data_IF_470024209107
#
_entry.id   IF_470024209107
#
_cell.length_a   1.000
_cell.length_b   1.000
_cell.length_c   1.000
_cell.angle_alpha   90.00
_cell.angle_beta   90.00
_cell.angle_gamma   90.00
#
_symmetry.space_group_name_H-M   'P 1'
#
loop_
_entity.id
_entity.type
_entity.pdbx_description
1 polymer ?
#
# COMPACT_ATOMS: atom_id res chain seq x y z
N UNK A 1 -16.73 -5.89 14.02
CA UNK A 1 -15.87 -5.72 13.12
C UNK A 1 -15.24 -4.13 13.06
N UNK A 2 -14.17 -3.74 14.03
CA UNK A 2 -13.89 -2.50 13.34
C UNK A 2 -12.96 -2.52 12.35
N UNK A 3 -12.64 -1.80 11.26
CA UNK A 3 -11.80 -1.80 10.10
C UNK A 3 -10.73 -0.68 10.72
N UNK A 4 -9.70 -0.91 11.46
CA UNK A 4 -8.85 -0.17 11.95
C UNK A 4 -7.40 -0.17 11.55
N UNK A 5 -6.96 -1.20 11.22
CA UNK A 5 -5.73 -1.90 11.31
C UNK A 5 -5.07 -1.20 9.85
N UNK A 6 -4.52 -0.24 9.67
CA UNK A 6 -3.81 -0.15 8.53
C UNK A 6 -2.29 -0.36 9.02
N UNK A 7 -2.13 -0.58 7.97
CA UNK A 7 -0.28 -1.92 8.39
C UNK A 7 0.05 -0.52 7.85
N UNK A 8 1.23 0.07 7.94
CA UNK A 8 2.26 0.99 7.55
C UNK A 8 4.12 0.85 8.31
N UNK A 9 4.83 1.00 7.77
CA UNK A 9 6.07 1.70 7.78
C UNK A 9 6.32 2.89 8.31
N UNK A 10 6.71 2.99 9.16
CA UNK A 10 6.98 4.26 9.32
C UNK A 10 8.56 4.36 9.88
N UNK A 11 9.49 6.12 9.43
CA UNK A 11 10.12 5.85 8.99
C UNK A 11 10.38 6.69 10.51
N UNK A 12 11.79 5.92 11.19
CA UNK A 12 12.36 5.90 13.05
C UNK A 12 12.25 7.28 14.04
N UNK A 13 12.32 8.70 12.60
CA UNK A 13 12.39 9.99 13.09
C UNK A 13 10.87 10.48 13.20
N UNK A 14 9.71 9.87 12.64
CA UNK A 14 8.59 10.60 12.17
C UNK A 14 8.57 11.19 10.71
N UNK A 15 9.46 10.89 9.95
CA UNK A 15 9.67 12.03 8.50
C UNK A 15 8.35 11.79 7.31
N UNK A 16 7.56 10.14 7.94
CA UNK A 16 6.88 9.78 6.73
C UNK A 16 6.45 8.51 7.24
N UNK A 17 5.05 8.38 6.85
CA UNK A 17 4.58 6.91 7.00
C UNK A 17 4.53 6.51 6.27
N UNK A 18 4.29 5.27 5.35
CA UNK A 18 4.28 4.97 4.27
C UNK A 18 2.90 3.70 3.89
N UNK A 19 2.50 3.41 3.23
CA UNK A 19 1.09 2.44 3.05
C UNK A 19 1.21 2.25 2.21
N UNK A 20 1.36 0.75 1.40
CA UNK A 20 0.99 0.12 0.18
C UNK A 20 -0.50 0.34 -0.30
N UNK A 21 -1.05 0.82 -1.36
CA UNK A 21 -2.46 0.50 -2.44
C UNK A 21 -2.36 0.15 -3.15
N UNK A 22 -3.36 -0.13 -3.94
CA UNK A 22 -3.51 -0.54 -5.23
C UNK A 22 -4.28 0.69 -6.19
N UNK A 23 -3.94 1.09 -7.38
CA UNK A 23 -4.30 2.52 -8.03
C UNK A 23 -4.70 2.24 -9.25
N UNK A 24 -5.03 2.82 -10.00
CA UNK A 24 -5.44 2.91 -11.41
C UNK A 24 -4.58 4.08 -11.88
N UNK A 25 -3.82 3.98 -13.38
CA UNK A 25 -2.80 5.02 -13.59
C UNK A 25 -1.60 5.37 -12.91
N UNK A 26 -1.47 4.54 -12.31
CA UNK A 26 0.18 4.98 -11.15
C UNK A 26 1.09 4.98 -12.59
N UNK A 27 2.25 6.10 -12.15
CA UNK A 27 3.31 6.14 -13.01
C UNK A 27 3.07 6.61 -14.32
N UNK A 28 1.76 7.75 -14.83
CA UNK A 28 0.91 8.06 -15.96
C UNK A 28 2.23 9.02 -16.63
N UNK A 29 3.01 8.91 -17.23
CA UNK A 29 4.28 9.27 -18.13
C UNK A 29 4.02 8.69 -19.59
N UNK A 30 2.99 9.63 -20.03
CA UNK A 30 3.27 8.83 -21.15
C UNK A 30 1.41 9.58 -21.85
N UNK A 31 0.57 9.31 -20.95
CA UNK A 31 -0.92 10.13 -21.58
C UNK A 31 -1.64 10.77 -20.13
N UNK A 32 -1.75 12.06 -20.86
CA UNK A 32 -2.00 13.28 -20.00
C UNK A 32 -1.63 13.32 -18.84
N UNK A 33 -0.47 14.19 -17.68
CA UNK A 33 -0.29 14.60 -16.70
C UNK A 33 -1.13 15.19 -15.53
N UNK A 34 -2.11 15.06 -16.11
CA UNK A 34 -3.36 15.81 -15.16
C UNK A 34 -3.79 14.79 -14.79
N UNK A 35 -4.26 13.44 -15.45
CA UNK A 35 -4.50 12.20 -14.29
C UNK A 35 -3.50 11.75 -13.90
N UNK A 36 -3.75 12.04 -12.40
CA UNK A 36 -2.86 11.40 -11.46
C UNK A 36 -3.80 9.96 -10.84
N UNK A 37 -2.63 9.09 -10.30
CA UNK A 37 -3.29 8.03 -9.65
C UNK A 37 -5.05 7.52 -8.88
N UNK A 38 -5.89 6.85 -9.23
CA UNK A 38 -7.16 6.74 -8.63
C UNK A 38 -7.05 5.53 -7.05
N UNK A 39 -6.87 5.26 -6.29
CA UNK A 39 -6.78 4.18 -5.26
C UNK A 39 -8.58 3.95 -5.63
N UNK A 40 -8.25 2.70 -4.49
CA UNK A 40 -9.32 2.12 -4.61
C UNK A 40 -10.26 2.89 -3.39
N UNK A 41 -11.86 2.45 -2.97
CA UNK A 41 -12.28 3.37 -1.60
C UNK A 41 -11.56 2.61 -0.92
N UNK A 42 -11.06 4.14 0.03
CA UNK A 42 -10.14 3.87 1.60
C UNK A 42 -11.15 3.77 2.70
N UNK A 43 -10.42 3.60 3.52
CA UNK A 43 -11.20 3.01 5.07
C UNK A 43 -10.71 4.58 5.67
N UNK A 44 -11.86 4.61 7.18
CA UNK A 44 -11.61 5.81 7.78
C UNK A 44 -10.05 5.80 8.18
N UNK A 45 -9.68 4.97 8.55
CA UNK A 45 -8.21 4.94 9.36
C UNK A 45 -7.30 6.18 7.89
N UNK A 46 -7.44 5.92 6.69
CA UNK A 46 -6.97 6.70 5.85
C UNK A 46 -7.67 7.98 5.59
N UNK A 47 -8.83 7.96 5.69
CA UNK A 47 -9.22 9.23 5.47
C UNK A 47 -8.60 10.79 6.75
N UNK A 48 -8.89 9.91 7.92
CA UNK A 48 -8.51 10.42 9.04
C UNK A 48 -6.78 10.72 9.19
N UNK A 49 -6.05 9.70 8.20
CA UNK A 49 -4.74 10.34 8.61
C UNK A 49 -4.49 11.78 7.07
N UNK A 50 -5.32 11.80 6.19
CA UNK A 50 -5.27 12.64 5.20
C UNK A 50 -5.53 13.97 5.57
N UNK A 51 -6.80 14.36 6.13
CA UNK A 51 -7.59 15.33 7.11
C UNK A 51 -6.63 16.15 8.53
N UNK A 52 -5.75 14.96 8.74
CA UNK A 52 -4.95 15.58 9.81
C UNK A 52 -5.73 15.42 11.46
N UNK A 53 -7.08 15.07 11.43
CA UNK A 53 -8.09 15.55 12.23
C UNK A 53 -8.20 14.03 13.06
N UNK A 54 -7.90 12.99 13.13
CA UNK A 54 -8.43 11.81 13.81
C UNK A 54 -6.72 11.17 14.37
N UNK A 55 -6.94 10.87 15.23
CA UNK A 55 -5.90 9.90 15.73
C UNK A 55 -6.37 8.84 15.22
N UNK A 56 -5.27 8.28 14.48
CA UNK A 56 -5.31 6.71 14.00
C UNK A 56 -5.22 5.59 15.06
N UNK A 57 -6.14 5.25 15.04
CA UNK A 57 -6.53 3.66 16.12
C UNK A 57 -5.01 2.73 15.48
N UNK A 58 -4.17 2.04 16.37
CA UNK A 58 -2.77 1.72 15.99
C UNK A 58 -2.69 0.22 16.35
N UNK A 59 -3.74 -0.30 16.41
CA UNK A 59 -3.79 -2.06 16.35
C UNK A 59 -3.37 -2.81 14.72
N UNK A 60 -2.63 -2.22 14.15
CA UNK A 60 -2.24 -2.33 12.75
C UNK A 60 -1.08 -2.24 12.15
N UNK A 61 0.47 -2.08 13.19
CA UNK A 61 0.77 -2.09 13.25
C UNK A 61 2.18 -3.28 12.14
N UNK A 62 2.81 -3.75 11.33
CA UNK A 62 3.11 -5.07 11.03
C UNK A 62 3.80 -5.47 12.47
N UNK A 63 2.70 -6.52 13.04
CA UNK A 63 3.29 -7.68 13.88
C UNK A 63 3.69 -9.11 13.10
N UNK A 64 5.17 -8.99 12.96
CA UNK A 64 5.54 -10.25 12.35
C UNK A 64 5.81 -11.36 13.56
N UNK A 65 4.88 -12.05 14.23
CA UNK A 65 5.02 -12.83 14.98
C UNK A 65 6.65 -13.03 15.78
N UNK A 66 7.37 -13.17 14.81
CA UNK A 66 8.79 -13.69 15.79
C UNK A 66 9.42 -12.18 15.82
N UNK A 67 8.96 -10.91 15.40
CA UNK A 67 9.28 -9.43 15.91
C UNK A 67 8.83 -9.22 17.39
N UNK A 68 9.17 -8.51 18.09
CA UNK A 68 9.00 -7.96 19.52
C UNK A 68 8.04 -6.75 18.93
N UNK A 69 6.75 -6.43 20.10
CA UNK A 69 5.57 -5.29 19.47
C UNK A 69 6.47 -4.24 19.42
N UNK A 70 6.13 -3.24 18.47
CA UNK A 70 6.56 -2.54 18.19
C UNK A 70 6.48 -1.53 19.19
N UNK A 71 8.27 -0.64 20.04
CA UNK A 71 8.06 0.11 21.12
C UNK A 71 6.56 1.59 21.05
N UNK A 72 5.83 1.90 21.71
CA UNK A 72 5.07 2.55 22.15
C UNK A 72 5.48 4.25 21.14
N UNK A 73 6.51 4.61 21.46
CA UNK A 73 7.44 6.11 20.65
C UNK A 73 7.09 5.73 18.45
N UNK A 74 6.71 4.36 18.00
CA UNK A 74 6.60 4.07 17.08
C UNK A 74 5.15 4.21 16.70
N UNK A 75 4.21 3.92 17.75
CA UNK A 75 2.49 3.80 17.46
C UNK A 75 2.62 5.45 17.49
N UNK A 76 3.06 6.52 18.39
CA UNK A 76 2.56 8.01 18.39
C UNK A 76 3.44 8.42 16.87
N UNK A 77 4.45 8.09 16.45
CA UNK A 77 5.20 8.39 15.10
C UNK A 77 4.27 8.12 13.59
N UNK A 78 3.52 6.81 13.86
CA UNK A 78 2.33 6.68 13.03
C UNK A 78 1.08 7.11 12.58
N UNK A 79 1.14 7.98 13.75
CA UNK A 79 -0.05 8.93 14.14
C UNK A 79 -0.20 10.41 13.29
N UNK A 80 1.14 10.77 13.86
CA UNK A 80 1.34 12.42 13.65
C UNK A 80 2.22 12.40 12.46
N UNK A 81 3.02 11.08 11.82
CA UNK A 81 4.09 11.61 10.50
C UNK A 81 3.28 11.58 9.22
N UNK A 82 3.40 12.27 8.52
CA UNK A 82 2.63 12.24 7.34
C UNK A 82 2.43 11.27 6.51
N UNK A 83 1.14 10.88 6.07
CA UNK A 83 1.13 10.01 5.56
C UNK A 83 1.62 10.19 3.58
N UNK A 84 2.15 8.75 3.52
CA UNK A 84 2.82 8.36 2.23
C UNK A 84 2.12 7.46 1.44
N UNK A 85 1.52 6.89 -0.03
CA UNK A 85 1.05 5.59 -0.42
C UNK A 85 2.08 5.61 -1.39
N UNK A 86 2.79 4.24 -1.07
CA UNK A 86 3.30 3.43 -2.52
C UNK A 86 2.17 2.75 -3.35
N UNK A 87 1.99 3.79 -4.58
CA UNK A 87 0.71 3.10 -4.87
C UNK A 87 1.57 2.18 -6.38
N UNK A 88 0.73 0.97 -6.62
CA UNK A 88 1.18 -0.13 -7.66
C UNK A 88 -0.23 -0.55 -8.33
N UNK A 89 0.37 -0.42 -9.49
CA UNK A 89 -0.78 -0.89 -11.08
C UNK A 89 -0.37 -2.49 -11.70
N UNK A 90 -0.75 -3.41 -11.20
CA UNK A 90 -0.42 -4.75 -12.56
C UNK A 90 -0.34 -4.42 -13.86
N UNK A 91 0.50 -3.87 -14.53
CA UNK A 91 0.21 -4.11 -16.29
C UNK A 91 0.51 -5.70 -16.93
N UNK A 92 0.24 -5.58 -17.80
CA UNK A 92 0.77 -6.73 -19.15
C UNK A 92 2.33 -6.73 -19.22
N UNK A 93 2.87 -5.78 -18.94
CA UNK A 93 4.35 -5.49 -19.07
C UNK A 93 5.57 -5.55 -18.03
N UNK A 94 4.51 -5.39 -16.37
CA UNK A 94 4.87 -5.11 -15.28
C UNK A 94 4.31 -4.91 -14.45
N UNK A 95 4.87 -4.46 -13.32
CA UNK A 95 4.66 -3.32 -12.37
C UNK A 95 4.96 -1.77 -11.90
N UNK A 96 4.01 -1.04 -12.50
CA UNK A 96 4.22 0.49 -12.09
C UNK A 96 3.94 0.87 -10.65
N UNK A 97 4.76 2.42 -10.18
CA UNK A 97 4.94 1.96 -8.59
C UNK A 97 5.26 3.51 -8.65
N UNK A 98 4.50 3.90 -7.75
CA UNK A 98 4.84 5.51 -7.36
C UNK A 98 4.42 5.75 -6.14
N UNK A 99 4.92 6.67 -5.14
CA UNK A 99 5.44 6.91 -4.05
C UNK A 99 4.70 8.64 -4.01
N UNK A 100 3.41 8.45 -3.44
CA UNK A 100 2.51 9.99 -3.55
C UNK A 100 2.08 10.52 -2.02
N UNK A 101 1.92 11.70 -1.76
CA UNK A 101 1.50 11.92 -0.83
C UNK A 101 0.29 12.15 -0.91
N UNK A 102 -0.93 11.83 -0.47
CA UNK A 102 -2.75 11.88 -0.73
C UNK A 102 -2.62 13.38 -0.38
N UNK A 103 -3.49 14.02 -0.55
CA UNK A 103 -3.45 15.33 -0.42
C UNK A 103 -5.31 15.54 -0.16
N UNK A 104 -6.40 14.80 -0.87
CA UNK A 104 -7.65 15.01 -0.80
C UNK A 104 -8.61 13.36 -1.31
N UNK A 105 -9.89 13.26 -0.82
CA UNK A 105 -10.16 12.35 -1.50
C UNK A 105 -12.10 12.88 -2.27
N UNK A 106 -12.34 11.94 -3.15
CA UNK A 106 -13.40 12.24 -4.06
C UNK A 106 -14.80 11.55 -2.87
N UNK A 107 -15.93 12.11 -3.03
CA UNK A 107 -17.04 11.81 -2.64
C UNK A 107 -17.31 10.30 -2.24
N UNK A 108 -16.56 9.01 -3.45
CA UNK A 108 -16.77 7.92 -2.91
C UNK A 108 -15.61 7.19 -2.03
N UNK A 109 -14.96 8.18 -1.76
CA UNK A 109 -13.82 7.72 -0.70
C UNK A 109 -12.51 7.30 -1.26
N UNK A 110 -12.66 6.94 -2.55
CA UNK A 110 -11.35 7.33 -3.35
C UNK A 110 -10.03 8.57 -3.33
N UNK A 111 -8.84 8.29 -2.88
CA UNK A 111 -7.50 9.14 -2.82
C UNK A 111 -7.71 9.82 -4.30
N UNK A 112 -7.93 10.51 -4.62
CA UNK A 112 -7.60 11.12 -6.46
C UNK A 112 -6.63 12.68 -6.41
N UNK A 113 -6.88 13.47 -5.44
CA UNK A 113 -6.32 14.04 -5.07
C UNK A 113 -4.50 14.03 -4.48
N UNK A 114 -3.15 14.74 -4.85
CA UNK A 114 -1.92 14.30 -4.63
C UNK A 114 -1.51 15.17 -4.63
N UNK A 115 -0.30 15.77 -3.41
CA UNK A 115 0.83 16.58 -3.37
C UNK A 115 1.81 16.52 -4.04
N UNK A 116 3.11 16.42 -3.29
CA UNK A 116 4.08 15.28 -3.95
C UNK A 116 4.00 13.87 -4.47
N UNK A 117 4.59 13.55 -5.61
CA UNK A 117 4.85 12.56 -6.49
C UNK A 117 5.94 12.14 -6.89
N UNK A 118 6.40 11.28 -6.64
CA UNK A 118 7.78 10.10 -6.55
C UNK A 118 7.38 9.11 -7.98
N UNK A 119 7.77 9.56 -9.00
CA UNK A 119 7.26 8.22 -10.13
C UNK A 119 8.45 7.30 -9.78
N UNK A 120 8.35 6.18 -9.57
CA UNK A 120 9.84 4.87 -9.43
C UNK A 120 9.63 4.11 -11.18
N UNK A 121 10.85 3.98 -11.72
CA UNK A 121 10.83 2.93 -12.43
C UNK A 121 10.26 1.55 -12.35
N UNK A 122 9.45 1.28 -13.59
CA UNK A 122 8.67 0.34 -13.37
C UNK A 122 9.19 -1.03 -13.16
N UNK A 123 8.92 -2.22 -12.74
CA UNK A 123 9.60 -3.33 -12.19
C UNK A 123 9.15 -4.48 -13.42
N UNK A 124 9.61 -4.45 -14.54
CA UNK A 124 9.38 -5.64 -15.24
C UNK A 124 9.16 -6.75 -15.30
N UNK A 125 7.80 -7.43 -15.32
CA UNK A 125 7.76 -9.22 -15.00
C UNK A 125 9.01 -9.70 -16.01
N UNK A 126 9.54 -10.52 -14.63
CA UNK A 126 10.59 -11.67 -15.91
C UNK A 126 9.75 -12.02 -16.84
N UNK A 127 10.67 -12.05 -18.40
CA UNK A 127 10.93 -12.21 -19.34
C UNK A 127 10.51 -13.53 -19.77
N UNK A 128 11.12 -14.77 -18.44
CA UNK A 128 11.50 -15.92 -18.73
C UNK A 128 10.67 -16.57 -17.38
N UNK A 129 9.22 -16.88 -17.32
CA UNK A 129 8.99 -17.51 -15.74
C UNK A 129 9.02 -19.07 -15.86
N UNK A 130 9.78 -19.86 -16.99
CA UNK A 130 10.31 -21.12 -17.05
C UNK A 130 11.00 -21.84 -15.90
N UNK A 131 11.16 -21.12 -14.42
CA UNK A 131 11.54 -21.10 -13.09
C UNK A 131 9.98 -21.24 -12.53
N UNK A 132 9.06 -20.79 -12.78
CA UNK A 132 7.82 -21.00 -12.51
C UNK A 132 6.57 -21.90 -13.00
N UNK A 133 6.72 -22.73 -14.50
CA UNK A 133 6.65 -23.48 -15.58
C UNK A 133 6.74 -24.69 -14.24
N UNK A 134 5.24 -25.10 -13.40
CA UNK A 134 5.69 -26.68 -12.87
C UNK A 134 5.97 -27.32 -13.76
N UNK A 135 6.79 -27.82 -13.74
CA UNK A 135 7.56 -29.02 -14.32
C UNK A 135 6.12 -30.17 -14.02
N UNK A 136 5.58 -30.89 -15.23
CA UNK A 136 4.28 -31.61 -14.45
C UNK A 136 5.13 -33.01 -13.94
N UNK A 137 5.06 -32.76 -12.53
CA UNK A 137 5.70 -33.70 -11.55
C UNK A 137 5.80 -33.66 -10.47
N UNK A 138 4.61 -34.42 -10.02
CA UNK A 138 4.00 -34.85 -8.92
C UNK A 138 3.42 -33.91 -7.75
N UNK A 139 1.94 -34.66 -8.17
CA UNK A 139 0.82 -33.91 -7.39
C UNK A 139 0.92 -34.37 -6.03
N UNK A 140 1.22 -33.23 -5.19
CA UNK A 140 1.30 -33.47 -3.65
C UNK A 140 -0.52 -34.27 -3.39
N UNK A 141 -0.46 -34.89 -3.16
CA UNK A 141 -2.02 -35.52 -2.05
C UNK A 141 -1.83 -34.77 -1.11
N UNK A 142 -2.49 -33.66 -0.45
CA UNK A 142 -2.99 -33.05 0.86
C UNK A 142 -4.06 -33.87 1.23
N UNK A 143 -3.65 -34.92 2.51
CA UNK A 143 -5.29 -35.49 2.91
C UNK A 143 -5.69 -34.52 3.80
N UNK A 144 -7.25 -33.87 2.91
CA UNK A 144 -7.88 -33.56 3.90
C UNK A 144 -8.71 -34.04 5.05
N UNK A 145 -8.51 -33.74 6.36
CA UNK A 145 -9.54 -34.62 7.11
C UNK A 145 -10.83 -33.50 7.44
N UNK A 146 -11.93 -34.16 7.40
CA UNK A 146 -13.15 -33.77 7.30
C UNK A 146 -13.17 -33.28 9.12
N UNK A 147 -13.64 -32.19 9.13
CA UNK A 147 -14.26 -31.59 10.71
C UNK A 147 -15.67 -32.96 10.85
#
# INVERSE_FOLDING_TARGET
>A
MSVDQQIRTVHPEGKMAIVVASADHVGSIGGDPKRGPITRPKGPATHGAITASFPISTDGMLNIPELPPAKPQFQELARTAPLWMLLHELTMTGLLLELSQPAGYRSDGRVDKWGPRIVLPQLNAPSDTSMFSDDEGDGFDIPVQPR
#
